data_IF_652036197901
#
_entry.id   IF_652036197901
#
_cell.length_a   1.000
_cell.length_b   1.000
_cell.length_c   1.000
_cell.angle_alpha   90.00
_cell.angle_beta   90.00
_cell.angle_gamma   90.00
#
_symmetry.space_group_name_H-M   'P 1'
#
loop_
_entity.id
_entity.type
_entity.pdbx_description
1 polymer ?
#
# COMPACT_ATOMS: atom_id res chain seq x y z
N UNK A 1 -8.62 -2.51 7.04
CA UNK A 1 -8.59 -3.07 5.97
C UNK A 1 -7.89 -4.27 5.93
N UNK A 2 -6.62 -4.15 6.19
CA UNK A 2 -6.03 -5.08 7.07
C UNK A 2 -6.42 -6.45 7.53
N UNK A 3 -7.12 -6.69 8.34
CA UNK A 3 -7.98 -7.65 9.16
C UNK A 3 -8.45 -8.39 8.52
N UNK A 4 -9.60 -7.76 7.81
CA UNK A 4 -10.69 -8.28 6.45
C UNK A 4 -10.01 -9.27 5.13
N UNK A 5 -8.93 -8.69 5.15
CA UNK A 5 -7.78 -8.84 3.92
C UNK A 5 -6.73 -10.24 4.56
N UNK A 6 -6.19 -10.03 5.48
CA UNK A 6 -5.89 -11.18 6.41
C UNK A 6 -6.86 -12.16 6.48
N UNK A 7 -8.06 -12.21 6.83
CA UNK A 7 -8.93 -13.05 7.38
C UNK A 7 -9.24 -14.02 6.24
N UNK A 8 -9.75 -13.47 4.86
CA UNK A 8 -9.73 -13.68 3.53
C UNK A 8 -9.06 -14.23 2.94
N UNK A 9 -7.57 -13.94 3.12
CA UNK A 9 -6.42 -15.31 2.67
C UNK A 9 -6.06 -16.14 3.36
N UNK A 10 -6.45 -16.02 5.02
CA UNK A 10 -6.26 -17.31 6.00
C UNK A 10 -7.17 -18.35 5.52
N UNK A 11 -8.21 -18.17 4.83
CA UNK A 11 -9.35 -18.71 4.73
C UNK A 11 -9.13 -19.55 3.09
N UNK A 12 -8.72 -18.92 2.62
CA UNK A 12 -8.72 -19.18 0.73
C UNK A 12 -7.25 -19.52 0.44
N UNK A 13 -6.30 -19.07 1.05
CA UNK A 13 -4.75 -19.00 0.51
C UNK A 13 -5.03 -18.25 -0.86
N UNK A 14 -5.75 -17.49 -1.47
CA UNK A 14 -5.73 -16.85 -2.80
C UNK A 14 -5.04 -15.56 -2.66
N UNK A 15 -3.78 -15.50 -3.24
CA UNK A 15 -2.59 -14.77 -3.19
C UNK A 15 -2.99 -13.77 -4.48
N UNK A 16 -3.55 -14.04 -5.38
CA UNK A 16 -4.23 -13.00 -6.07
C UNK A 16 -5.05 -12.30 -5.99
N UNK A 17 -6.26 -12.14 -4.72
CA UNK A 17 -6.80 -11.28 -4.26
C UNK A 17 -6.12 -10.21 -2.93
N UNK A 18 -5.28 -10.56 -2.54
CA UNK A 18 -4.18 -9.72 -1.89
C UNK A 18 -3.46 -8.67 -2.28
N UNK A 19 -2.58 -9.57 -3.59
CA UNK A 19 -2.03 -9.09 -4.69
C UNK A 19 -2.86 -7.81 -5.34
N UNK A 20 -4.10 -7.91 -5.90
CA UNK A 20 -5.12 -7.06 -6.14
C UNK A 20 -5.55 -6.07 -5.23
N UNK A 21 -5.89 -6.45 -3.66
CA UNK A 21 -6.31 -5.49 -2.84
C UNK A 21 -4.77 -4.24 -2.54
N UNK A 22 -4.08 -5.15 -2.87
CA UNK A 22 -2.55 -4.19 -2.37
C UNK A 22 -2.19 -3.50 -3.77
N UNK A 23 -2.30 -3.38 -4.65
CA UNK A 23 -2.03 -2.72 -6.03
C UNK A 23 -3.48 -1.45 -6.23
N UNK A 24 -4.50 -1.93 -5.62
CA UNK A 24 -5.60 -0.74 -5.60
C UNK A 24 -4.99 0.28 -4.13
N UNK A 25 -4.63 -0.35 -2.99
CA UNK A 25 -4.28 0.70 -1.81
C UNK A 25 -2.98 1.54 -2.58
N UNK A 26 -1.85 1.16 -3.17
CA UNK A 26 -0.29 1.59 -3.46
C UNK A 26 -1.26 2.90 -4.91
N UNK A 27 -2.00 2.46 -5.63
CA UNK A 27 -2.48 3.69 -6.36
C UNK A 27 -3.65 4.61 -6.07
N UNK A 28 -4.22 4.43 -4.64
CA UNK A 28 -4.36 5.40 -3.67
C UNK A 28 -3.92 6.21 -2.75
N UNK A 29 -2.53 5.92 -2.28
CA UNK A 29 -1.41 6.13 -1.63
C UNK A 29 -0.75 6.73 -2.72
N UNK A 30 -0.59 6.68 -4.00
CA UNK A 30 0.17 7.40 -5.04
C UNK A 30 -0.24 8.65 -5.32
N UNK A 31 -1.93 8.19 -5.13
CA UNK A 31 -2.46 9.93 -5.92
C UNK A 31 -3.11 10.56 -4.82
N UNK A 32 -2.63 10.37 -3.26
CA UNK A 32 -2.85 10.76 -2.28
C UNK A 32 -1.08 12.03 -2.43
N UNK A 33 0.00 11.43 -2.56
CA UNK A 33 1.08 11.99 -3.09
C UNK A 33 1.10 13.37 -3.81
N UNK A 34 0.26 13.22 -4.23
CA UNK A 34 0.33 13.98 -5.21
C UNK A 34 -0.65 15.17 -5.26
N UNK A 35 -1.30 15.20 -4.08
CA UNK A 35 -1.75 16.50 -3.08
C UNK A 35 -1.70 16.96 -2.00
N UNK A 36 -0.38 16.28 -1.98
CA UNK A 36 -0.10 16.93 -0.41
C UNK A 36 2.01 16.99 -0.39
N UNK A 37 2.00 18.01 -0.37
CA UNK A 37 3.44 19.04 -0.12
C UNK A 37 5.12 17.99 -0.53
N UNK A 38 5.34 18.17 -1.68
CA UNK A 38 7.00 18.19 -1.56
C UNK A 38 7.62 18.59 -0.41
N UNK A 39 8.32 17.43 0.10
CA UNK A 39 9.57 17.72 1.42
C UNK A 39 9.93 16.55 1.65
N UNK A 40 10.95 15.96 2.10
CA UNK A 40 11.14 14.71 3.04
C UNK A 40 11.57 13.81 2.33
N UNK A 41 12.09 13.71 1.10
CA UNK A 41 13.10 12.81 0.59
C UNK A 41 14.38 13.09 0.07
N UNK A 42 14.98 13.81 0.39
CA UNK A 42 17.12 14.06 0.43
C UNK A 42 17.26 14.00 1.59
N UNK A 43 16.55 13.55 2.85
CA UNK A 43 17.96 13.44 4.03
C UNK A 43 18.81 12.16 4.28
N UNK A 44 18.03 11.11 3.75
CA UNK A 44 18.93 10.10 3.80
C UNK A 44 19.96 9.35 2.68
N UNK A 45 20.98 10.46 2.51
CA UNK A 45 21.64 10.47 1.18
C UNK A 45 23.41 10.64 2.24
N UNK A 46 22.60 11.06 3.47
CA UNK A 46 24.00 11.65 3.76
C UNK A 46 24.02 11.10 5.32
N UNK A 47 24.11 9.82 5.44
CA UNK A 47 24.80 8.94 6.67
C UNK A 47 25.53 7.42 5.99
#
# INVERSE_FOLDING_TARGET
>A
MLDFTWKVFSQTGNIETYLLLKEMESVRENHAEESGTGSVRELDHQL
#
